data_IF_159411794377
#
_entry.id   IF_159411794377
#
_cell.length_a   1.000
_cell.length_b   1.000
_cell.length_c   1.000
_cell.angle_alpha   90.00
_cell.angle_beta   90.00
_cell.angle_gamma   90.00
#
_symmetry.space_group_name_H-M   'P 1'
#
loop_
_entity.id
_entity.type
_entity.pdbx_description
1 polymer ?
#
# COMPACT_ATOMS: atom_id res chain seq x y z
N UNK A 1 -16.46 -2.23 -8.16
CA UNK A 1 -16.50 -3.41 -8.95
C UNK A 1 -14.91 -3.80 -9.62
N UNK A 2 -14.46 -5.02 -9.89
CA UNK A 2 -13.08 -5.28 -11.22
C UNK A 2 -14.03 -5.20 -12.33
N UNK A 3 -12.88 -4.82 -13.24
CA UNK A 3 -12.91 -5.08 -14.42
C UNK A 3 -12.10 -5.94 -15.37
N UNK A 4 -12.41 -6.65 -16.33
CA UNK A 4 -11.64 -7.46 -17.23
C UNK A 4 -12.06 -6.85 -18.03
N UNK A 5 -11.03 -6.77 -19.14
CA UNK A 5 -10.67 -5.91 -20.53
C UNK A 5 -10.38 -7.29 -21.38
N UNK A 6 -10.75 -7.28 -22.59
CA UNK A 6 -10.45 -8.34 -23.83
C UNK A 6 -9.65 -7.32 -24.38
N UNK A 7 -7.90 -7.82 -24.42
CA UNK A 7 -6.69 -7.15 -25.00
C UNK A 7 -6.10 -8.01 -25.85
N UNK A 8 -5.37 -7.52 -26.50
CA UNK A 8 -4.38 -8.55 -27.92
C UNK A 8 -3.10 -8.31 -27.07
N UNK A 9 -2.71 -9.46 -27.12
CA UNK A 9 -1.00 -9.74 -26.22
C UNK A 9 -0.26 -10.27 -27.29
N UNK A 10 1.01 -10.63 -26.90
CA UNK A 10 2.18 -10.77 -27.51
C UNK A 10 3.24 -11.40 -27.11
N UNK A 11 2.76 -13.34 -27.23
CA UNK A 11 3.80 -14.35 -26.72
C UNK A 11 5.34 -13.88 -26.80
N UNK A 12 6.14 -14.21 -25.95
CA UNK A 12 7.62 -14.50 -26.19
C UNK A 12 7.88 -15.28 -27.49
N UNK A 13 6.92 -16.29 -28.24
CA UNK A 13 7.45 -17.17 -29.06
C UNK A 13 7.18 -15.98 -30.63
N UNK A 14 6.39 -14.70 -30.56
CA UNK A 14 5.49 -13.59 -31.54
C UNK A 14 4.39 -14.62 -31.63
N UNK A 15 3.35 -15.56 -31.06
CA UNK A 15 2.48 -15.65 -31.70
C UNK A 15 1.43 -14.25 -30.48
N UNK A 16 0.18 -13.74 -31.41
CA UNK A 16 -0.97 -12.74 -30.90
C UNK A 16 -1.82 -13.42 -30.84
N UNK A 17 -2.52 -12.66 -29.71
CA UNK A 17 -3.98 -13.39 -29.53
C UNK A 17 -4.77 -12.69 -28.73
N UNK A 18 -5.69 -12.88 -28.28
CA UNK A 18 -6.91 -12.31 -26.95
C UNK A 18 -6.88 -13.05 -25.85
N UNK A 19 -6.96 -12.17 -24.84
CA UNK A 19 -7.37 -12.75 -23.81
C UNK A 19 -8.21 -11.45 -22.57
N UNK A 20 -8.84 -12.26 -22.01
CA UNK A 20 -9.50 -11.24 -20.92
C UNK A 20 -8.18 -10.91 -19.59
N UNK A 21 -8.07 -9.34 -19.74
CA UNK A 21 -7.06 -9.29 -18.40
C UNK A 21 -7.98 -8.49 -17.50
N UNK A 22 -7.59 -8.26 -16.52
CA UNK A 22 -7.77 -7.39 -15.16
C UNK A 22 -7.85 -5.99 -15.81
N UNK A 23 -8.06 -4.95 -16.24
CA UNK A 23 -7.65 -3.98 -16.01
C UNK A 23 -7.73 -3.07 -14.43
N UNK A 24 -9.04 -3.38 -13.76
CA UNK A 24 -9.18 -2.68 -12.92
C UNK A 24 -9.28 -3.53 -11.72
N UNK A 25 -9.29 -3.47 -10.55
CA UNK A 25 -9.03 -4.45 -9.31
C UNK A 25 -9.06 -3.52 -8.25
N UNK A 26 -10.66 -4.24 -7.46
CA UNK A 26 -11.40 -3.84 -6.27
C UNK A 26 -11.44 -4.05 -5.31
N UNK A 27 -10.52 -4.46 -4.52
CA UNK A 27 -10.43 -5.40 -3.33
C UNK A 27 -11.62 -5.11 -2.06
N UNK A 28 -12.01 -4.24 -2.21
CA UNK A 28 -13.45 -3.80 -0.98
C UNK A 28 -14.72 -4.50 -1.81
N UNK A 29 -14.85 -4.80 -2.54
CA UNK A 29 -15.99 -5.22 -3.51
C UNK A 29 -15.16 -6.98 -4.13
N UNK A 30 -14.46 -7.14 -4.69
CA UNK A 30 -13.78 -8.52 -4.79
C UNK A 30 -12.32 -9.28 -4.31
N UNK A 31 -12.81 -8.69 -2.82
CA UNK A 31 -11.16 -9.18 -1.76
C UNK A 31 -10.50 -10.42 -2.46
N UNK A 32 -10.60 -11.43 -2.88
CA UNK A 32 -10.26 -12.82 -3.54
C UNK A 32 -9.04 -12.45 -4.46
N UNK A 33 -9.68 -11.20 -5.03
CA UNK A 33 -8.40 -10.75 -5.69
C UNK A 33 -7.56 -10.36 -5.46
N UNK A 34 -7.32 -9.91 -4.06
CA UNK A 34 -6.28 -9.57 -3.46
C UNK A 34 -5.46 -11.18 -3.53
N UNK A 35 -5.90 -11.57 -2.73
CA UNK A 35 -5.32 -13.18 -2.58
C UNK A 35 -4.47 -13.86 -4.25
N UNK A 36 -4.95 -13.58 -4.99
CA UNK A 36 -4.87 -14.11 -6.68
C UNK A 36 -3.93 -13.47 -7.11
N UNK A 37 -3.64 -11.68 -6.36
CA UNK A 37 -2.57 -10.99 -7.29
C UNK A 37 -1.48 -11.27 -6.05
N UNK A 38 -1.53 -11.68 -4.84
CA UNK A 38 -0.02 -12.09 -3.64
C UNK A 38 0.27 -13.46 -4.34
N UNK A 39 -0.38 -14.15 -4.87
CA UNK A 39 -0.30 -15.40 -5.30
C UNK A 39 0.15 -15.27 -7.11
N UNK A 40 -0.05 -14.20 -7.42
CA UNK A 40 0.36 -14.08 -8.78
C UNK A 40 -0.46 -15.11 -9.80
N UNK A 41 -1.24 -14.97 -9.83
CA UNK A 41 -2.12 -15.53 -10.79
C UNK A 41 -3.10 -14.65 -11.87
N UNK A 42 -2.88 -12.93 -11.36
CA UNK A 42 -3.73 -12.24 -11.81
C UNK A 42 -2.76 -12.13 -13.17
N UNK A 43 -3.56 -11.65 -14.60
CA UNK A 43 -3.46 -11.50 -15.83
C UNK A 43 -1.98 -12.84 -16.19
N UNK A 44 -2.42 -13.90 -15.51
CA UNK A 44 -1.31 -15.35 -16.33
C UNK A 44 -1.93 -15.90 -17.65
N UNK A 45 -1.44 -15.86 -18.70
CA UNK A 45 -2.48 -16.61 -19.48
C UNK A 45 -1.22 -17.68 -20.02
N UNK A 46 -1.90 -18.67 -21.54
CA UNK A 46 -1.19 -19.70 -21.72
C UNK A 46 -1.10 -19.32 -23.24
N UNK A 47 -0.12 -19.06 -23.90
CA UNK A 47 -0.37 -19.18 -25.40
C UNK A 47 -0.75 -20.33 -25.95
N UNK A 48 -1.81 -20.11 -27.12
CA UNK A 48 -2.43 -21.05 -27.20
C UNK A 48 -1.28 -22.11 -28.63
N UNK A 49 -0.30 -21.92 -28.88
CA UNK A 49 0.59 -22.09 -29.87
C UNK A 49 1.77 -22.59 -29.12
N UNK A 50 2.91 -22.24 -28.87
CA UNK A 50 4.01 -22.62 -27.73
C UNK A 50 3.68 -23.65 -26.40
N UNK A 51 2.33 -22.84 -25.86
CA UNK A 51 1.55 -23.36 -24.77
C UNK A 51 2.84 -22.33 -23.64
N UNK A 52 3.53 -21.66 -23.58
CA UNK A 52 4.31 -20.82 -22.70
C UNK A 52 3.14 -20.20 -21.61
N UNK A 53 3.35 -20.32 -20.19
CA UNK A 53 2.71 -19.85 -19.56
C UNK A 53 3.35 -18.43 -18.93
N UNK A 54 2.87 -17.30 -19.19
CA UNK A 54 3.18 -15.73 -18.51
C UNK A 54 2.67 -14.94 -18.57
N UNK A 55 3.33 -13.71 -17.42
CA UNK A 55 2.43 -12.59 -17.30
C UNK A 55 1.92 -11.85 -18.28
N UNK A 56 0.64 -11.11 -18.61
CA UNK A 56 0.09 -10.18 -19.67
C UNK A 56 0.55 -8.92 -18.81
N UNK A 57 1.63 -8.24 -18.81
CA UNK A 57 1.59 -7.00 -18.26
C UNK A 57 1.06 -5.81 -19.34
N UNK A 58 -0.08 -5.39 -18.56
CA UNK A 58 -1.20 -4.37 -18.92
C UNK A 58 -1.45 -3.06 -17.65
N UNK A 59 -1.53 -2.03 -17.84
CA UNK A 59 -2.09 -1.76 -16.88
C UNK A 59 -3.22 -1.99 -16.31
N UNK A 60 -3.21 -1.51 -15.15
CA UNK A 60 -4.10 -2.16 -14.06
C UNK A 60 -4.10 -0.64 -12.79
N UNK A 61 -5.23 -0.63 -12.35
CA UNK A 61 -5.78 0.43 -11.60
C UNK A 61 -6.30 -0.76 -10.40
N UNK A 62 -5.08 -0.68 -9.72
CA UNK A 62 -5.46 -1.34 -8.41
C UNK A 62 -6.28 -0.38 -6.85
N UNK A 63 -7.05 -0.59 -6.47
CA UNK A 63 -7.79 -0.16 -5.30
C UNK A 63 -8.21 -0.81 -4.10
N UNK A 64 -7.69 -0.29 -2.81
CA UNK A 64 -8.01 -1.20 -1.62
C UNK A 64 -8.16 0.15 -0.39
N UNK A 65 -9.60 0.71 -0.46
CA UNK A 65 -9.78 1.62 0.87
C UNK A 65 -9.39 1.15 1.84
N UNK A 66 -9.68 -0.03 2.23
CA UNK A 66 -9.05 -0.20 3.51
C UNK A 66 -7.52 0.23 3.91
N UNK A 67 -6.40 0.04 2.98
CA UNK A 67 -5.28 0.28 3.52
C UNK A 67 -5.18 1.76 2.99
N UNK A 68 -5.79 2.63 2.45
CA UNK A 68 -5.84 3.58 1.53
C UNK A 68 -4.90 3.35 0.33
N UNK A 69 -5.09 2.87 -0.73
CA UNK A 69 -4.08 2.59 -1.52
C UNK A 69 -4.96 2.32 -2.72
N UNK A 70 -4.76 3.32 -3.95
CA UNK A 70 -4.79 3.33 -5.32
C UNK A 70 -3.59 3.53 -5.90
N UNK A 71 -3.33 2.67 -6.99
CA UNK A 71 -2.04 2.07 -7.83
C UNK A 71 -2.63 2.29 -8.97
N UNK A 72 -1.82 2.64 -9.94
CA UNK A 72 -2.04 2.91 -11.26
C UNK A 72 -0.49 2.21 -11.92
N UNK A 73 -0.98 0.71 -11.94
CA UNK A 73 0.23 -0.48 -12.22
C UNK A 73 0.41 -0.41 -13.94
N UNK A 74 1.61 0.26 -13.79
CA UNK A 74 2.00 0.36 -16.11
C UNK A 74 3.14 -1.38 -16.29
N UNK A 75 2.74 -1.46 -16.87
CA UNK A 75 4.01 -2.14 -17.00
C UNK A 75 5.31 -1.89 -16.64
N UNK A 76 6.36 -3.01 -16.54
CA UNK A 76 7.60 -2.91 -15.75
C UNK A 76 8.92 -2.26 -16.52
N UNK A 77 8.53 -2.29 -17.71
CA UNK A 77 8.84 -2.00 -19.31
C UNK A 77 9.05 -0.51 -19.33
N UNK A 78 7.90 0.03 -18.51
CA UNK A 78 7.35 1.72 -18.97
C UNK A 78 8.35 2.71 -17.67
N UNK A 79 9.31 2.07 -16.70
CA UNK A 79 9.40 2.78 -15.83
C UNK A 79 10.62 3.68 -16.43
N UNK A 80 11.28 3.53 -17.65
CA UNK A 80 12.49 4.71 -17.83
C UNK A 80 11.58 5.88 -18.50
N UNK A 81 9.99 5.86 -18.35
CA UNK A 81 9.20 7.09 -18.60
C UNK A 81 8.55 7.25 -17.81
N UNK A 82 8.91 7.00 -16.51
CA UNK A 82 8.53 7.50 -15.29
C UNK A 82 7.73 8.97 -15.13
N UNK A 83 8.48 9.80 -15.44
CA UNK A 83 7.95 11.27 -15.53
C UNK A 83 6.50 11.30 -16.43
N UNK A 84 6.51 11.25 -17.70
CA UNK A 84 5.44 10.84 -18.87
C UNK A 84 3.67 10.16 -18.08
N UNK A 85 4.50 8.83 -17.21
CA UNK A 85 3.15 8.01 -16.58
C UNK A 85 2.86 8.99 -15.16
N UNK A 86 3.89 9.57 -14.58
CA UNK A 86 3.12 10.42 -13.66
C UNK A 86 2.41 11.49 -13.69
N UNK A 87 2.58 12.25 -14.63
CA UNK A 87 1.88 13.34 -15.26
C UNK A 87 0.30 12.50 -16.25
N UNK A 88 0.46 11.95 -16.75
CA UNK A 88 -0.67 11.01 -17.07
C UNK A 88 -1.52 10.36 -15.85
N UNK A 89 -1.15 9.78 -15.22
CA UNK A 89 -1.67 9.64 -13.84
C UNK A 89 -2.41 9.87 -12.99
N UNK A 90 -1.57 11.77 -12.82
CA UNK A 90 -2.32 12.26 -12.10
C UNK A 90 -3.50 13.21 -12.96
N UNK A 91 -3.67 13.60 -14.28
CA UNK A 91 -4.37 13.94 -14.90
C UNK A 91 -5.71 12.90 -14.80
N UNK A 92 -5.64 11.41 -15.04
CA UNK A 92 -6.43 10.63 -14.77
C UNK A 92 -6.96 10.42 -13.71
N UNK A 93 -6.43 10.35 -12.92
CA UNK A 93 -7.33 10.50 -11.67
C UNK A 93 -7.81 11.68 -11.26
N UNK A 94 -7.37 13.05 -11.25
CA UNK A 94 -7.83 14.21 -11.15
C UNK A 94 -9.19 14.27 -12.07
N UNK A 95 -9.49 13.75 -13.35
CA UNK A 95 -10.83 13.46 -13.66
C UNK A 95 -11.89 12.87 -13.46
N UNK A 96 -11.05 11.65 -12.85
CA UNK A 96 -11.86 9.90 -12.03
C UNK A 96 -12.85 11.05 -11.39
N UNK A 97 -11.77 11.58 -10.10
CA UNK A 97 -12.68 12.36 -9.07
C UNK A 97 -13.30 13.17 -9.39
N UNK A 98 -13.43 14.22 -10.50
CA UNK A 98 -14.09 14.83 -10.72
C UNK A 98 -15.36 14.51 -11.29
N UNK A 99 -15.69 13.27 -11.99
CA UNK A 99 -16.62 12.79 -12.27
C UNK A 99 -17.56 12.09 -11.12
N UNK A 100 -16.58 11.47 -9.86
CA UNK A 100 -17.48 10.80 -8.85
C UNK A 100 -18.47 11.87 -8.02
N UNK A 101 -18.14 13.24 -8.19
CA UNK A 101 -18.67 13.49 -7.25
C UNK A 101 -17.87 14.22 -5.85
N UNK A 102 -18.64 14.66 -4.73
CA UNK A 102 -18.45 14.68 -3.08
C UNK A 102 -18.13 13.56 -2.24
N UNK A 103 -19.66 12.60 -3.01
CA UNK A 103 -20.28 12.00 -2.12
C UNK A 103 -19.06 10.91 -1.78
N UNK A 104 -18.60 10.38 -2.52
CA UNK A 104 -17.63 9.35 -3.04
C UNK A 104 -16.05 9.61 -2.81
N UNK A 105 -15.57 11.30 -2.75
CA UNK A 105 -14.20 11.40 -3.08
C UNK A 105 -13.25 10.79 -2.07
N UNK A 106 -12.39 10.52 -2.91
CA UNK A 106 -11.07 9.38 -2.41
C UNK A 106 -10.31 10.73 -1.80
N UNK A 107 -9.90 10.25 -0.19
CA UNK A 107 -9.34 11.65 0.18
C UNK A 107 -7.64 11.40 0.40
N UNK A 108 -6.89 10.29 -0.65
CA UNK A 108 -5.46 9.95 -0.61
C UNK A 108 -4.74 10.43 -1.90
N UNK A 109 -4.07 10.46 -1.78
CA UNK A 109 -3.30 10.47 -3.28
C UNK A 109 -3.02 9.43 -4.01
N UNK A 110 -2.90 9.24 -5.39
CA UNK A 110 -2.46 7.64 -6.56
C UNK A 110 -1.12 7.61 -6.20
N UNK A 111 -0.91 6.25 -6.38
CA UNK A 111 0.59 5.45 -6.28
C UNK A 111 0.95 5.35 -7.91
N UNK A 112 2.02 5.95 -8.02
CA UNK A 112 2.88 5.26 -9.49
C UNK A 112 3.42 3.95 -9.38
N UNK A 113 3.06 2.81 -10.38
CA UNK A 113 3.77 1.79 -9.95
C UNK A 113 3.90 1.07 -11.02
N UNK A 114 5.48 0.33 -11.28
CA UNK A 114 5.41 -0.32 -12.49
C UNK A 114 5.90 -1.92 -12.31
N UNK A 115 5.00 -2.50 -13.00
CA UNK A 115 5.19 -4.33 -12.72
C UNK A 115 3.87 -4.87 -11.60
N UNK A 116 3.39 -5.74 -11.76
CA UNK A 116 2.72 -6.37 -10.45
C UNK A 116 3.19 -7.17 -9.37
N UNK A 117 4.58 -7.21 -9.64
CA UNK A 117 5.76 -7.60 -8.43
C UNK A 117 5.95 -6.40 -7.51
N UNK A 118 6.14 -5.24 -8.24
CA UNK A 118 5.87 -3.98 -7.10
C UNK A 118 4.73 -3.58 -6.58
N UNK A 119 3.65 -3.96 -7.06
CA UNK A 119 2.60 -3.61 -6.25
C UNK A 119 2.75 -4.77 -5.19
N UNK A 120 2.72 -6.20 -5.65
CA UNK A 120 2.89 -7.35 -3.94
C UNK A 120 3.39 -6.74 -3.36
N UNK A 121 4.69 -6.50 -3.42
CA UNK A 121 5.42 -6.16 -2.33
C UNK A 121 5.39 -4.97 -1.45
N UNK A 122 4.33 -3.47 -2.35
CA UNK A 122 3.84 -2.91 -1.33
C UNK A 122 2.66 -3.45 -0.60
N UNK A 123 1.69 -4.32 -1.18
CA UNK A 123 0.71 -5.07 -0.30
C UNK A 123 1.40 -5.99 1.04
N UNK A 124 2.27 -6.73 0.48
CA UNK A 124 3.16 -7.72 1.65
C UNK A 124 3.24 -7.10 2.43
N UNK A 125 3.92 -5.71 2.36
CA UNK A 125 4.31 -4.83 3.24
C UNK A 125 3.39 -4.32 4.68
N UNK A 126 2.00 -4.15 3.68
CA UNK A 126 1.56 -3.15 4.24
C UNK A 126 0.53 -4.28 5.21
N UNK A 127 0.18 -5.76 4.49
CA UNK A 127 0.02 -6.96 5.67
C UNK A 127 0.94 -7.12 6.75
N UNK A 128 2.47 -7.19 6.69
CA UNK A 128 3.30 -7.01 7.50
C UNK A 128 2.69 -5.98 8.63
N UNK A 129 2.56 -4.29 8.22
CA UNK A 129 2.52 -3.62 8.91
C UNK A 129 0.92 -4.02 9.89
N UNK A 130 0.29 -4.13 9.25
CA UNK A 130 -1.39 -4.46 9.68
C UNK A 130 -1.09 -5.84 10.97
N UNK A 131 -0.54 -6.64 10.87
CA UNK A 131 -0.07 -7.86 11.51
C UNK A 131 0.54 -7.29 12.93
N UNK A 132 1.71 -6.77 12.58
CA UNK A 132 2.28 -5.56 13.98
C UNK A 132 1.43 -5.02 14.62
N UNK A 133 0.49 -4.21 13.91
CA UNK A 133 -0.58 -3.44 14.60
C UNK A 133 -1.21 -4.07 15.50
N UNK A 134 -2.17 -5.00 15.29
CA UNK A 134 -3.17 -5.86 15.70
C UNK A 134 -2.15 -6.53 16.91
N UNK A 135 -0.97 -7.02 17.06
CA UNK A 135 -0.14 -7.27 17.89
C UNK A 135 0.16 -6.08 19.29
N UNK A 136 0.35 -5.05 18.51
CA UNK A 136 0.56 -3.69 19.52
C UNK A 136 -1.40 -3.34 20.12
N UNK A 137 -1.91 -3.67 19.48
CA UNK A 137 -3.31 -2.94 19.77
C UNK A 137 -3.49 -4.39 20.95
N UNK A 138 -3.37 -5.22 21.40
CA UNK A 138 -3.63 -6.20 22.03
C UNK A 138 -2.55 -6.14 23.19
N UNK A 139 -1.12 -5.80 23.10
CA UNK A 139 -0.19 -5.56 24.10
C UNK A 139 -0.05 -4.05 25.41
N UNK A 140 -0.98 -3.12 24.22
CA UNK A 140 -1.33 -1.35 24.06
C UNK A 140 -2.38 -1.41 25.76
N UNK A 141 -3.37 -2.29 25.55
CA UNK A 141 -4.29 -2.60 26.95
C UNK A 141 -3.96 -3.24 28.12
N UNK A 142 -2.56 -4.06 28.09
CA UNK A 142 -1.38 -4.47 29.28
C UNK A 142 -0.43 -3.88 29.51
N UNK A 143 0.45 -2.58 28.70
CA UNK A 143 0.64 -1.96 28.84
C UNK A 143 0.53 -0.38 28.84
N UNK A 144 -0.87 -0.70 28.97
CA UNK A 144 -1.75 1.29 29.42
C UNK A 144 -1.19 2.11 28.38
N UNK A 145 -0.86 1.64 27.22
CA UNK A 145 -0.54 2.62 25.79
C UNK A 145 -1.40 3.29 25.24
N UNK A 146 -1.72 4.71 25.43
CA UNK A 146 -2.11 5.45 24.19
C UNK A 146 -1.75 5.06 23.08
N UNK A 147 -2.94 4.72 21.57
CA UNK A 147 -2.61 4.56 20.48
C UNK A 147 -3.03 5.89 20.09
N UNK A 148 -1.77 6.21 18.44
CA UNK A 148 -2.25 6.95 17.58
C UNK A 148 -2.06 6.73 16.37
N UNK A 149 -3.63 6.43 15.50
CA UNK A 149 -4.20 5.83 14.33
C UNK A 149 -3.56 6.91 13.19
N UNK A 150 -2.43 6.75 12.29
CA UNK A 150 -2.18 7.30 11.21
C UNK A 150 -2.66 6.55 9.60
N UNK A 151 -2.59 7.67 8.83
CA UNK A 151 -3.25 7.69 7.50
C UNK A 151 -2.28 6.30 7.02
N UNK A 152 -2.78 5.67 6.50
CA UNK A 152 -1.93 4.81 5.48
C UNK A 152 -1.84 5.06 4.37
N UNK A 153 -2.20 6.07 3.78
CA UNK A 153 -1.72 6.71 2.58
C UNK A 153 -0.16 7.34 3.02
N UNK A 154 -0.52 8.14 3.99
CA UNK A 154 0.45 9.08 4.42
C UNK A 154 1.88 8.59 5.28
N UNK A 155 1.59 7.54 5.83
CA UNK A 155 2.46 6.63 6.57
C UNK A 155 3.60 5.96 6.10
N UNK A 156 3.28 4.97 4.36
CA UNK A 156 3.41 4.43 3.71
C UNK A 156 4.97 5.17 2.96
N UNK A 157 4.74 5.59 2.62
CA UNK A 157 6.15 6.65 1.90
C UNK A 157 7.51 7.11 2.66
N UNK A 158 6.81 7.27 4.16
CA UNK A 158 8.09 7.60 5.00
C UNK A 158 8.08 6.34 6.24
N UNK A 159 7.84 4.60 5.43
CA UNK A 159 7.98 3.75 6.10
C UNK A 159 7.45 3.71 7.98
N UNK A 160 6.51 4.62 8.03
CA UNK A 160 5.95 4.55 8.97
C UNK A 160 4.85 3.84 9.67
N UNK A 161 5.23 3.27 10.93
CA UNK A 161 4.02 2.00 11.14
C UNK A 161 2.74 2.95 11.21
N UNK A 162 1.54 2.10 10.95
CA UNK A 162 0.54 2.81 10.94
C UNK A 162 -0.56 3.13 12.44
N UNK A 163 0.10 3.05 13.33
CA UNK A 163 -0.29 2.95 14.79
C UNK A 163 1.09 3.24 15.60
N UNK A 164 0.94 4.56 16.53
CA UNK A 164 1.86 4.94 16.95
C UNK A 164 1.86 5.16 18.61
N UNK A 165 2.09 4.15 19.56
CA UNK A 165 2.13 4.13 21.03
C UNK A 165 2.54 5.33 21.66
N UNK A 166 1.97 5.63 22.50
CA UNK A 166 2.44 6.90 23.82
C UNK A 166 1.75 6.34 24.88
N UNK A 167 2.94 7.04 25.56
CA UNK A 167 2.41 6.62 27.49
C UNK A 167 0.80 7.53 27.58
N UNK A 168 -0.05 6.77 28.43
CA UNK A 168 -1.28 8.00 28.77
C UNK A 168 -0.95 9.19 29.19
N UNK A 169 0.21 9.02 30.49
CA UNK A 169 0.17 10.46 30.90
C UNK A 169 1.50 10.70 30.26
N UNK A 170 1.45 11.85 29.64
CA UNK A 170 2.71 12.60 28.83
C UNK A 170 3.44 12.89 29.91
N UNK A 171 5.01 12.67 29.76
CA UNK A 171 5.55 13.04 30.74
C UNK A 171 6.87 14.03 30.26
N UNK A 172 6.77 14.42 28.86
CA UNK A 172 7.84 15.09 28.18
C UNK A 172 7.97 15.77 26.60
N UNK A 173 8.55 15.87 26.02
CA UNK A 173 8.27 16.03 24.93
C UNK A 173 7.78 15.31 23.63
N UNK A 174 6.41 15.59 22.99
CA UNK A 174 5.98 14.62 22.04
C UNK A 174 6.66 13.48 21.52
N UNK A 175 8.10 13.80 20.79
CA UNK A 175 9.04 12.96 20.46
C UNK A 175 9.43 12.06 21.49
N UNK A 176 9.82 12.42 23.06
CA UNK A 176 10.23 11.87 23.98
C UNK A 176 9.32 10.58 24.43
N UNK A 177 7.43 11.29 24.24
CA UNK A 177 6.73 10.32 24.91
C UNK A 177 6.63 8.70 23.82
N UNK A 178 7.06 9.29 22.39
CA UNK A 178 6.19 8.22 21.71
C UNK A 178 8.15 7.02 21.98
N UNK A 179 9.16 7.76 21.77
CA UNK A 179 10.36 6.62 21.68
C UNK A 179 10.05 6.00 23.19
N UNK A 180 9.14 6.29 24.25
CA UNK A 180 8.76 5.76 26.09
C UNK A 180 8.33 4.51 25.09
N UNK A 181 6.90 5.28 24.54
CA UNK A 181 5.77 4.12 24.53
C UNK A 181 6.34 2.92 23.19
N UNK A 182 7.24 3.16 22.12
CA UNK A 182 8.00 2.25 21.37
C UNK A 182 8.98 1.44 21.78
N UNK A 183 9.45 2.30 22.94
CA UNK A 183 10.84 1.41 23.70
C UNK A 183 10.44 0.10 24.84
N UNK A 184 8.58 0.49 25.40
CA UNK A 184 8.08 -0.13 25.91
C UNK A 184 7.38 -1.53 25.31
N UNK A 185 7.16 -1.30 24.28
CA UNK A 185 6.46 -2.10 23.58
C UNK A 185 7.51 -3.20 22.76
N UNK A 186 8.48 -2.88 22.55
CA UNK A 186 9.75 -3.48 22.07
C UNK A 186 10.41 -4.53 23.15
N UNK A 187 10.48 -3.96 24.39
CA UNK A 187 11.00 -4.18 25.59
C UNK A 187 10.14 -5.96 25.49
N UNK A 188 8.90 -5.72 26.03
CA UNK A 188 7.59 -7.15 25.50
C UNK A 188 7.74 -7.89 24.48
N UNK A 189 7.94 -7.33 23.43
CA UNK A 189 8.11 -8.40 22.03
C UNK A 189 9.10 -8.12 21.02
N UNK A 190 10.04 -8.51 21.14
CA UNK A 190 11.52 -8.53 19.91
C UNK A 190 11.09 -8.80 18.36
N UNK A 191 10.02 -9.39 18.25
CA UNK A 191 9.39 -9.27 16.76
C UNK A 191 8.98 -8.64 15.71
N UNK A 192 8.58 -7.01 16.56
CA UNK A 192 7.97 -6.41 16.14
C UNK A 192 8.97 -5.33 15.24
N UNK A 193 9.59 -5.67 13.78
CA UNK A 193 10.42 -5.04 13.11
C UNK A 193 10.44 -3.88 12.67
N UNK A 194 8.71 -3.78 12.18
CA UNK A 194 8.72 -2.10 11.79
C UNK A 194 8.99 -1.24 12.71
N UNK A 195 8.11 -1.62 13.93
CA UNK A 195 8.08 -0.54 14.91
C UNK A 195 9.81 -0.54 15.90
N UNK A 196 10.67 -1.13 15.76
CA UNK A 196 11.94 -1.41 16.08
C UNK A 196 12.93 -0.48 15.14
N UNK A 197 12.72 -0.37 13.87
CA UNK A 197 13.17 0.27 12.62
C UNK A 197 12.95 1.81 12.77
N UNK A 198 11.50 1.79 13.31
CA UNK A 198 10.92 3.76 13.63
C UNK A 198 11.62 4.23 14.70
N UNK A 199 11.73 3.12 15.56
CA UNK A 199 12.77 3.15 17.02
C UNK A 199 13.91 4.19 16.83
N UNK A 200 14.68 3.08 15.90
CA UNK A 200 16.01 3.68 15.94
C UNK A 200 16.40 4.88 14.76
N UNK A 201 15.10 5.20 13.49
CA UNK A 201 14.84 6.26 13.36
C UNK A 201 14.39 7.64 14.27
N UNK A 202 13.73 7.35 15.13
CA UNK A 202 13.69 8.58 15.93
C UNK A 202 14.99 8.96 16.97
N UNK A 203 15.70 7.91 17.67
CA UNK A 203 16.73 8.23 18.20
C UNK A 203 17.94 8.76 17.45
N UNK A 204 17.63 8.78 16.45
CA UNK A 204 19.11 9.51 14.96
C UNK A 204 18.60 10.89 14.64
N UNK A 205 17.32 11.42 14.94
CA UNK A 205 16.56 12.02 14.31
C UNK A 205 15.88 12.99 15.55
N UNK A 206 17.15 13.84 15.97
CA UNK A 206 16.69 14.77 17.31
C UNK A 206 15.65 15.95 16.91
N UNK A 207 15.51 15.80 15.62
CA UNK A 207 14.16 17.13 15.17
C UNK A 207 13.06 16.38 14.65
N UNK A 208 12.67 15.25 14.84
CA UNK A 208 11.31 14.63 14.73
C UNK A 208 10.13 14.99 15.03
N UNK A 209 9.48 15.37 14.09
CA UNK A 209 7.82 16.24 14.73
C UNK A 209 7.03 15.48 14.11
N UNK A 210 6.00 14.94 14.90
CA UNK A 210 4.70 14.11 14.32
C UNK A 210 3.64 15.35 13.19
N UNK A 211 4.05 15.07 12.09
CA UNK A 211 3.34 16.09 11.15
C UNK A 211 1.35 15.63 11.46
N UNK A 212 0.39 16.69 11.80
CA UNK A 212 -0.54 16.80 12.43
C UNK A 212 -1.57 15.83 11.10
N UNK A 213 -1.61 16.14 10.01
CA UNK A 213 -2.06 15.91 8.49
C UNK A 213 -1.43 14.10 8.75
N UNK A 214 -0.84 13.48 9.08
CA UNK A 214 -0.66 11.95 9.35
C UNK A 214 -1.33 11.66 10.09
N UNK A 215 -2.22 11.91 11.35
CA UNK A 215 -2.99 11.43 12.29
C UNK A 215 -4.78 11.54 11.68
N UNK A 216 -4.89 10.10 11.84
CA UNK A 216 -6.11 10.07 11.66
C UNK A 216 -7.48 10.66 12.59
N UNK A 217 -7.94 11.78 11.99
CA UNK A 217 -8.72 12.57 13.28
C UNK A 217 -10.12 11.82 13.44
N UNK A 218 -9.93 11.32 14.58
CA UNK A 218 -11.69 11.28 15.13
C UNK A 218 -13.00 11.36 15.00
#
# INVERSE_FOLDING_TARGET
MSFLKLEEIVCPCGEVFEAELYNAINVNEDPELKESLIAGEVNVVCCPNCREIFYAEHFVLYHDPASELIAFVYPSSFSHQAAHWRDKMEKDFKNAMSELGDTKSIKYEPMLVFGMDTLVEIIKNDDAFNDEVRILEHMAKELELALIKLHPALARPKDMPRVLPKPKASKASERDDFIAGLSCLIKHNQHLSSYRKFLQLLEHDKKWKLDKKLVVSE
#
